data_IF_913278636275
#
_entry.id   IF_913278636275
#
_cell.length_a   1.000
_cell.length_b   1.000
_cell.length_c   1.000
_cell.angle_alpha   90.00
_cell.angle_beta   90.00
_cell.angle_gamma   90.00
#
_symmetry.space_group_name_H-M   'P 1'
#
loop_
_entity.id
_entity.type
_entity.pdbx_description
1 polymer ?
#
# COMPACT_ATOMS: atom_id res chain seq x y z
N UNK A 1 22.13 -9.17 -12.94
CA UNK A 1 20.95 -9.37 -14.65
C UNK A 1 19.97 -9.35 -13.71
N UNK A 2 19.95 -11.19 -13.30
CA UNK A 2 18.81 -11.42 -12.58
C UNK A 2 17.64 -11.00 -12.18
N UNK A 3 18.45 -10.94 -10.93
CA UNK A 3 17.55 -10.59 -9.66
C UNK A 3 17.09 -8.43 -9.60
N UNK A 4 17.70 -8.31 -10.45
CA UNK A 4 17.13 -6.54 -10.97
C UNK A 4 15.58 -7.29 -11.75
N UNK A 5 16.14 -7.36 -12.51
CA UNK A 5 15.12 -7.97 -13.73
C UNK A 5 13.52 -8.38 -13.18
N UNK A 6 14.18 -9.56 -12.21
CA UNK A 6 12.79 -10.32 -11.54
C UNK A 6 11.90 -9.01 -10.20
N UNK A 7 12.61 -8.51 -9.80
CA UNK A 7 12.11 -7.36 -9.12
C UNK A 7 11.11 -6.32 -10.14
N UNK A 8 11.90 -5.87 -10.93
CA UNK A 8 11.38 -5.17 -12.24
C UNK A 8 10.10 -5.31 -12.54
N UNK A 9 9.43 -6.82 -13.17
CA UNK A 9 8.57 -7.91 -13.76
C UNK A 9 7.66 -7.75 -12.57
N UNK A 10 7.64 -7.77 -11.27
CA UNK A 10 6.85 -7.88 -9.98
C UNK A 10 6.59 -6.29 -10.21
N UNK A 11 7.09 -5.43 -9.92
CA UNK A 11 6.42 -3.98 -9.95
C UNK A 11 5.77 -3.79 -11.09
N UNK A 12 5.67 -4.09 -12.80
CA UNK A 12 5.02 -3.93 -13.39
C UNK A 12 3.90 -4.68 -13.28
N UNK A 13 4.29 -5.72 -13.01
CA UNK A 13 2.71 -6.63 -12.56
C UNK A 13 1.74 -6.26 -11.92
N UNK A 14 2.27 -5.46 -10.33
CA UNK A 14 1.61 -5.07 -9.28
C UNK A 14 0.84 -3.66 -10.03
N UNK A 15 1.33 -2.57 -11.04
CA UNK A 15 1.27 -1.86 -11.36
C UNK A 15 0.17 -2.18 -12.42
N UNK A 16 -0.16 -3.18 -12.96
CA UNK A 16 -1.00 -3.72 -14.00
C UNK A 16 -2.15 -4.25 -12.88
N UNK A 17 -2.03 -4.70 -12.02
CA UNK A 17 -3.29 -5.80 -10.50
C UNK A 17 -3.33 -4.47 -10.46
N UNK A 18 -2.97 -3.27 -9.72
CA UNK A 18 -3.62 -1.88 -8.99
C UNK A 18 -4.80 -1.03 -10.56
N UNK A 19 -4.13 -1.12 -11.54
CA UNK A 19 -4.72 -0.50 -12.67
C UNK A 19 -6.31 -1.28 -13.17
N UNK A 20 -5.78 -2.74 -13.12
CA UNK A 20 -7.07 -3.30 -12.61
C UNK A 20 -8.08 -3.39 -11.70
N UNK A 21 -7.64 -3.10 -10.55
CA UNK A 21 -8.19 -2.77 -9.20
C UNK A 21 -9.59 -1.67 -9.65
N UNK A 22 -8.52 -0.71 -10.25
CA UNK A 22 -9.14 0.89 -10.43
C UNK A 22 -10.13 0.85 -11.75
N UNK A 23 -9.88 0.13 -12.28
CA UNK A 23 -10.80 0.08 -13.78
C UNK A 23 -12.23 -0.98 -12.87
N UNK A 24 -11.93 -1.86 -12.01
CA UNK A 24 -13.44 -2.43 -11.39
C UNK A 24 -14.34 -1.29 -10.61
N UNK A 25 -13.35 -0.59 -9.83
CA UNK A 25 -13.81 0.53 -8.99
C UNK A 25 -14.74 1.77 -9.98
N UNK A 26 -13.91 2.14 -11.00
CA UNK A 26 -14.84 2.53 -12.01
C UNK A 26 -15.75 2.43 -12.85
N UNK A 27 -16.59 0.65 -12.97
CA UNK A 27 -17.02 -0.15 -13.06
C UNK A 27 -18.32 -0.23 -12.13
N UNK A 28 -18.05 0.42 -10.99
CA UNK A 28 -19.08 -0.22 -9.67
C UNK A 28 -18.83 -1.71 -9.46
N UNK A 29 -18.01 -2.42 -10.08
CA UNK A 29 -18.04 -3.39 -9.08
C UNK A 29 -16.89 -3.76 -8.43
N UNK A 30 -17.29 -3.07 -7.24
CA UNK A 30 -16.88 -2.22 -5.60
C UNK A 30 -15.97 -4.51 -5.23
N UNK A 31 -17.14 -5.68 -5.39
CA UNK A 31 -17.10 -6.82 -4.73
C UNK A 31 -15.95 -7.19 -5.48
N UNK A 32 -15.74 -7.77 -6.85
CA UNK A 32 -14.04 -7.87 -7.33
C UNK A 32 -13.12 -6.91 -6.73
N UNK A 33 -13.08 -6.07 -7.30
CA UNK A 33 -12.19 -4.79 -6.68
C UNK A 33 -11.58 -5.10 -5.22
N UNK A 34 -12.28 -5.53 -4.45
CA UNK A 34 -11.76 -5.68 -3.27
C UNK A 34 -11.65 -6.85 -3.05
N UNK A 35 -11.97 -7.77 -3.56
CA UNK A 35 -11.23 -9.50 -3.49
C UNK A 35 -10.02 -9.47 -4.19
N UNK A 36 -9.77 -8.70 -5.33
CA UNK A 36 -8.57 -8.44 -5.90
C UNK A 36 -7.61 -7.56 -5.29
N UNK A 37 -7.94 -6.77 -4.64
CA UNK A 37 -7.12 -6.12 -3.52
C UNK A 37 -6.67 -6.95 -2.51
N UNK A 38 -7.51 -7.52 -1.10
CA UNK A 38 -7.04 -8.49 -0.39
C UNK A 38 -6.44 -9.66 -0.83
N UNK A 39 -6.20 -10.50 -2.06
CA UNK A 39 -5.33 -11.51 -2.74
C UNK A 39 -4.39 -10.80 -2.90
N UNK A 40 -4.48 -9.77 -3.57
CA UNK A 40 -2.85 -9.11 -4.16
C UNK A 40 -1.97 -8.55 -2.78
N UNK A 41 -2.72 -7.70 -1.38
CA UNK A 41 -2.41 -7.85 -0.36
C UNK A 41 -2.01 -8.89 0.47
N UNK A 42 -2.71 -10.09 0.33
CA UNK A 42 -1.82 -11.71 1.19
C UNK A 42 -0.90 -11.87 -0.02
N UNK A 43 -0.94 -11.93 -1.24
CA UNK A 43 -0.10 -13.02 -1.71
C UNK A 43 1.34 -12.51 -2.00
N UNK A 44 1.09 -11.16 -2.69
CA UNK A 44 2.42 -10.17 -2.92
C UNK A 44 2.86 -9.68 -2.19
N UNK A 45 2.21 -8.99 -0.95
CA UNK A 45 3.15 -8.04 0.40
C UNK A 45 2.93 -9.52 1.60
N UNK A 46 2.36 -10.43 1.37
CA UNK A 46 2.13 -11.25 2.77
C UNK A 46 1.87 -10.40 3.89
N UNK A 47 1.00 -9.85 3.49
CA UNK A 47 0.13 -8.63 4.52
C UNK A 47 -1.17 -9.45 4.86
N UNK A 48 -1.67 -9.94 5.69
CA UNK A 48 -2.75 -10.29 6.26
C UNK A 48 -3.88 -8.69 6.20
N UNK A 49 -4.93 -9.20 5.67
CA UNK A 49 -5.98 -7.86 5.25
C UNK A 49 -6.39 -7.54 6.52
N UNK A 50 -6.46 -8.68 7.48
CA UNK A 50 -6.86 -8.37 8.97
C UNK A 50 -5.99 -7.36 9.49
N UNK A 51 -5.15 -7.33 9.40
CA UNK A 51 -3.83 -6.29 9.68
C UNK A 51 -3.79 -5.02 9.57
N UNK A 52 -4.69 -4.98 8.22
CA UNK A 52 -5.37 -3.47 8.01
C UNK A 52 -6.25 -2.70 8.27
N UNK A 53 -7.47 -3.50 8.73
CA UNK A 53 -8.48 -3.64 9.13
C UNK A 53 -8.73 -3.64 10.67
N UNK A 54 -7.61 -4.00 11.12
CA UNK A 54 -7.37 -3.69 12.68
C UNK A 54 -7.85 -1.81 13.32
N UNK A 55 -8.32 -1.94 14.33
CA UNK A 55 -8.20 -0.37 14.93
C UNK A 55 -6.98 -0.19 15.50
N UNK A 56 -6.05 -1.14 16.37
CA UNK A 56 -4.85 -1.09 16.64
C UNK A 56 -3.61 -1.18 15.74
N UNK A 57 -2.92 -0.41 15.46
CA UNK A 57 -1.67 0.16 14.15
C UNK A 57 -0.54 -0.59 15.07
N UNK A 58 -0.39 -1.00 16.17
CA UNK A 58 0.96 -1.79 16.70
C UNK A 58 1.15 -3.00 15.81
N UNK A 59 -0.18 -3.68 15.41
CA UNK A 59 0.18 -5.34 14.50
C UNK A 59 0.41 -4.70 13.19
N UNK A 60 0.03 -3.57 12.63
CA UNK A 60 0.65 -2.89 11.48
C UNK A 60 2.50 -2.56 11.83
N UNK A 61 2.56 -2.32 12.58
CA UNK A 61 3.59 -1.66 13.06
C UNK A 61 4.67 -2.57 13.45
N UNK A 62 4.47 -3.75 13.68
CA UNK A 62 4.96 -5.19 14.43
C UNK A 62 5.51 -5.59 12.41
N UNK A 63 4.46 -5.69 11.44
CA UNK A 63 4.51 -6.41 10.62
C UNK A 63 5.60 -5.93 9.88
N UNK A 64 5.69 -4.17 9.58
CA UNK A 64 6.64 -3.33 8.85
C UNK A 64 8.00 -3.24 8.85
N UNK A 65 8.34 -3.51 10.54
CA UNK A 65 9.74 -3.97 11.30
C UNK A 65 9.59 -4.81 10.72
N UNK A 66 9.09 -6.53 10.51
CA UNK A 66 9.40 -7.71 10.83
C UNK A 66 9.90 -8.37 8.89
N UNK A 67 9.16 -7.48 8.18
CA UNK A 67 9.04 -7.65 6.83
C UNK A 67 10.20 -7.95 5.96
N UNK A 68 10.61 -8.69 5.27
CA UNK A 68 11.74 -8.53 3.98
C UNK A 68 11.67 -7.82 3.31
N UNK A 69 10.48 -7.13 2.91
CA UNK A 69 9.86 -7.21 1.54
C UNK A 69 11.04 -5.52 1.26
N UNK A 70 11.41 -5.34 -0.28
CA UNK A 70 12.07 -4.58 -1.04
C UNK A 70 11.79 -3.14 -0.87
N UNK A 71 12.23 -2.36 -0.66
CA UNK A 71 11.50 -0.79 -1.15
C UNK A 71 10.61 -0.52 -2.27
N UNK A 72 11.09 -1.17 -3.35
CA UNK A 72 10.39 -1.20 -4.42
C UNK A 72 8.79 -1.40 -4.30
N UNK A 73 8.66 -2.68 -3.81
CA UNK A 73 7.26 -3.88 -3.15
C UNK A 73 6.92 -2.41 -1.75
N UNK A 74 7.76 -2.02 -1.27
CA UNK A 74 7.06 -1.31 -0.16
C UNK A 74 6.11 -0.15 -0.49
N UNK A 75 6.92 0.29 -1.81
CA UNK A 75 6.26 1.83 -2.71
C UNK A 75 5.29 1.23 -3.28
N UNK A 76 5.33 0.45 -4.05
CA UNK A 76 4.02 -0.31 -4.34
C UNK A 76 2.91 -0.74 -3.81
N UNK A 77 3.54 -1.09 -2.41
CA UNK A 77 2.45 -1.39 -1.42
C UNK A 77 1.90 0.12 -1.36
N UNK A 78 2.21 1.16 -1.27
CA UNK A 78 1.93 2.21 -0.47
C UNK A 78 0.76 3.18 -1.70
N UNK A 79 1.15 3.07 -3.24
CA UNK A 79 0.09 3.30 -4.09
C UNK A 79 -1.30 1.96 -3.77
N UNK A 80 -1.01 1.13 -3.55
CA UNK A 80 -2.16 0.61 -2.95
C UNK A 80 -3.07 1.28 -2.18
N UNK A 81 -2.25 1.07 -0.82
CA UNK A 81 -3.26 1.95 0.22
C UNK A 81 -3.59 3.50 0.37
N UNK A 82 -2.92 3.96 -0.67
CA UNK A 82 -3.51 5.73 -1.42
C UNK A 82 -4.56 5.30 -1.58
N UNK A 83 -4.81 4.39 -2.67
CA UNK A 83 -6.34 4.35 -3.59
C UNK A 83 -7.40 3.55 -2.49
N UNK A 84 -7.34 3.63 -1.14
CA UNK A 84 -8.08 3.19 -0.52
C UNK A 84 -8.57 4.52 0.14
N UNK A 85 -7.82 5.33 0.58
CA UNK A 85 -8.14 7.06 0.92
C UNK A 85 -9.34 7.40 0.17
N UNK A 86 -9.94 8.05 0.57
CA UNK A 86 -11.25 8.68 0.14
C UNK A 86 -12.79 8.07 -0.08
N UNK A 87 -12.64 6.90 0.04
CA UNK A 87 -13.80 6.07 0.29
C UNK A 87 -14.40 6.17 1.32
N UNK A 88 -14.04 6.50 2.61
CA UNK A 88 -15.02 6.66 3.57
C UNK A 88 -13.94 7.13 4.99
N UNK A 89 -14.72 7.84 5.82
CA UNK A 89 -14.17 8.68 7.17
C UNK A 89 -13.01 6.95 7.70
N UNK A 90 -14.10 5.78 7.50
CA UNK A 90 -13.70 4.91 8.81
C UNK A 90 -12.46 3.96 8.05
N UNK A 91 -12.35 4.09 6.79
CA UNK A 91 -11.28 3.63 6.06
C UNK A 91 -10.11 4.26 5.98
N UNK A 92 -10.39 5.94 6.03
CA UNK A 92 -9.19 6.87 6.29
C UNK A 92 -8.82 6.75 7.40
N UNK A 93 -9.38 6.83 8.58
CA UNK A 93 -8.54 6.76 9.92
C UNK A 93 -7.91 5.40 10.45
N UNK A 94 -8.35 4.29 9.50
CA UNK A 94 -7.67 3.11 9.28
C UNK A 94 -5.91 2.92 8.60
N UNK A 95 -6.25 3.65 7.40
CA UNK A 95 -5.58 3.69 6.21
C UNK A 95 -3.83 4.66 6.42
N UNK A 96 -4.86 5.97 6.72
CA UNK A 96 -3.78 6.93 6.62
C UNK A 96 -2.96 6.71 7.29
N UNK A 97 -2.84 6.36 9.16
CA UNK A 97 -1.73 6.22 9.60
C UNK A 97 -0.42 5.09 9.04
N UNK A 98 -1.01 3.50 9.12
CA UNK A 98 -0.62 2.42 8.02
C UNK A 98 0.39 3.28 7.31
N UNK A 99 -0.23 4.36 5.93
CA UNK A 99 0.57 4.53 5.00
C UNK A 99 1.95 5.96 5.40
N UNK A 100 1.34 6.28 6.41
CA UNK A 100 2.19 7.24 7.12
C UNK A 100 3.86 6.51 7.40
N UNK A 101 3.19 5.49 8.23
CA UNK A 101 4.77 4.69 8.88
C UNK A 101 4.98 3.90 7.19
N UNK A 102 4.69 3.45 6.31
CA UNK A 102 5.18 2.90 5.19
C UNK A 102 6.03 4.00 4.77
N UNK A 103 5.76 5.18 4.35
CA UNK A 103 6.62 6.42 4.08
C UNK A 103 8.02 6.88 5.10
N UNK A 104 7.42 7.14 6.63
CA UNK A 104 8.78 7.19 6.98
C UNK A 104 9.71 6.35 6.74
N UNK A 105 9.46 4.61 7.05
CA UNK A 105 10.03 3.81 6.71
C UNK A 105 11.25 3.85 5.19
N UNK A 106 10.48 4.22 4.09
CA UNK A 106 10.61 4.39 3.11
C UNK A 106 11.61 5.77 2.68
N UNK A 107 11.39 6.99 3.26
CA UNK A 107 12.36 8.07 3.41
C UNK A 107 13.86 8.11 4.82
N UNK A 108 13.37 7.16 5.75
CA UNK A 108 14.18 6.61 6.88
C UNK A 108 15.24 5.22 6.02
N UNK A 109 14.74 4.34 6.06
CA UNK A 109 15.85 3.14 5.89
C UNK A 109 16.02 3.37 4.26
N UNK A 110 15.65 3.75 3.74
CA UNK A 110 15.97 3.48 1.90
C UNK A 110 16.21 5.09 1.43
N UNK A 111 16.05 5.72 1.72
CA UNK A 111 16.14 7.34 1.42
C UNK A 111 15.33 7.95 0.49
N UNK A 112 14.34 6.98 0.18
CA UNK A 112 13.33 7.16 -0.83
C UNK A 112 12.70 8.46 -0.57
N UNK A 113 13.09 9.44 -0.81
CA UNK A 113 12.12 10.73 -1.03
C UNK A 113 11.69 11.10 -1.81
N UNK A 114 10.52 10.28 -3.12
CA UNK A 114 9.75 10.74 -3.95
C UNK A 114 9.01 12.35 -3.32
N UNK A 115 9.28 13.30 -4.05
CA UNK A 115 8.54 14.62 -4.56
C UNK A 115 7.35 14.15 -4.07
N UNK A 116 6.37 12.79 -4.33
CA UNK A 116 5.42 12.79 -4.61
C UNK A 116 4.84 12.18 -3.15
N UNK A 117 5.99 11.44 -2.41
CA UNK A 117 5.33 11.27 -1.30
C UNK A 117 5.31 12.04 -0.27
N UNK A 118 6.21 13.43 -0.40
CA UNK A 118 5.60 14.55 -0.06
C UNK A 118 4.57 15.49 0.64
N UNK A 119 3.96 15.53 -0.92
CA UNK A 119 2.63 16.18 -1.48
C UNK A 119 2.04 15.04 -1.00
N UNK A 120 1.56 13.52 -0.77
CA UNK A 120 0.85 12.67 -0.77
C UNK A 120 0.77 12.53 0.83
N UNK A 121 1.82 12.93 1.81
CA UNK A 121 2.32 13.14 3.03
C UNK A 121 1.10 14.07 3.24
N UNK A 122 1.48 14.84 2.76
CA UNK A 122 0.63 16.21 3.42
C UNK A 122 -1.28 16.23 3.15
N UNK A 123 -1.55 15.29 1.78
CA UNK A 123 -2.58 14.95 1.79
C UNK A 123 -3.20 14.17 2.92
N UNK A 124 -1.97 13.13 3.50
CA UNK A 124 -2.74 12.17 4.25
C UNK A 124 -2.97 12.57 5.81
N UNK A 125 -2.33 13.93 6.09
CA UNK A 125 -2.24 14.50 7.56
C UNK A 125 -3.89 15.25 7.34
N UNK A 126 -4.08 15.61 6.62
CA UNK A 126 -5.83 15.78 6.50
C UNK A 126 -6.74 14.74 7.19
N UNK A 127 -6.01 13.58 7.00
CA UNK A 127 -7.12 12.02 7.59
C UNK A 127 -6.51 11.75 8.81
N UNK A 128 -5.61 12.51 9.45
CA UNK A 128 -4.83 11.72 11.05
C UNK A 128 -5.81 12.67 11.98
#
# INVERSE_FOLDING_TARGET
MYRKDLITAEIERLAQVLARIMGLKLEGDLVKANELFNETIENSFKLSPFILEDSDISAFENWLNETDLPAEKLDSLSEFLYYELGISPQRNALIAPRLNLIYKVLAEKHKIVHLVNFHRQEIIQQYL
#
